data_IF_518410566313
#
_entry.id   IF_518410566313
#
_cell.length_a   1.000
_cell.length_b   1.000
_cell.length_c   1.000
_cell.angle_alpha   90.00
_cell.angle_beta   90.00
_cell.angle_gamma   90.00
#
_symmetry.space_group_name_H-M   'P 1'
#
loop_
_entity.id
_entity.type
_entity.pdbx_description
1 polymer ?
#
# COMPACT_ATOMS: atom_id res chain seq x y z
N UNK A 1 1.97 11.93 22.29
CA UNK A 1 2.62 11.86 21.08
C UNK A 1 2.77 13.30 20.09
N UNK A 2 4.27 13.20 19.48
CA UNK A 2 4.34 14.78 18.84
C UNK A 2 3.54 14.87 17.72
N UNK A 3 3.89 16.07 16.88
CA UNK A 3 3.07 15.79 15.10
C UNK A 3 3.94 14.99 14.42
N UNK A 4 2.93 14.29 13.39
CA UNK A 4 2.76 13.17 12.91
C UNK A 4 4.02 13.85 11.84
N UNK A 5 5.05 13.12 10.76
CA UNK A 5 5.65 13.50 10.39
C UNK A 5 5.42 12.41 8.57
N UNK A 6 5.63 13.55 7.73
CA UNK A 6 5.60 12.84 6.37
C UNK A 6 5.42 10.97 5.95
N UNK A 7 4.85 10.41 5.37
CA UNK A 7 4.88 9.15 5.49
C UNK A 7 6.61 8.61 5.14
N UNK A 8 6.67 9.50 3.93
CA UNK A 8 8.86 8.96 3.49
C UNK A 8 9.54 8.72 5.08
N UNK A 9 9.24 9.77 5.70
CA UNK A 9 10.02 9.71 7.17
C UNK A 9 9.62 8.81 7.73
N UNK A 10 8.34 8.51 8.16
CA UNK A 10 8.21 7.62 9.22
C UNK A 10 8.48 6.67 8.66
N UNK A 11 8.81 5.58 7.36
CA UNK A 11 8.90 4.25 6.73
C UNK A 11 10.69 4.59 7.15
N UNK A 12 11.44 5.74 6.96
CA UNK A 12 12.98 5.38 7.51
C UNK A 12 13.42 4.69 8.01
N UNK A 13 12.54 3.92 8.90
CA UNK A 13 12.48 3.21 9.95
C UNK A 13 11.72 1.75 9.86
N UNK A 14 11.10 1.37 8.95
CA UNK A 14 10.40 0.51 8.43
C UNK A 14 10.96 -0.78 8.63
N UNK A 15 10.51 -1.32 9.51
CA UNK A 15 10.71 -2.94 9.57
C UNK A 15 10.85 -3.91 8.57
N UNK A 16 11.20 -4.47 7.76
CA UNK A 16 11.50 -5.41 6.34
C UNK A 16 11.47 -6.81 7.04
N UNK A 17 10.17 -7.63 6.70
CA UNK A 17 10.56 -9.18 7.00
C UNK A 17 11.08 -10.14 5.94
N UNK A 18 11.57 -10.88 5.57
CA UNK A 18 11.27 -11.73 4.06
C UNK A 18 11.05 -13.14 4.61
N UNK A 19 10.29 -13.96 4.35
CA UNK A 19 9.75 -15.01 4.68
C UNK A 19 9.87 -16.18 3.44
N UNK A 20 10.46 -17.45 3.41
CA UNK A 20 10.55 -18.07 2.03
C UNK A 20 10.11 -19.50 2.98
N UNK A 21 9.35 -19.95 1.50
CA UNK A 21 8.47 -21.34 1.87
C UNK A 21 7.26 -20.98 2.82
N UNK A 22 6.47 -19.91 2.62
CA UNK A 22 5.44 -19.83 3.63
C UNK A 22 4.65 -19.63 2.79
N UNK A 23 3.59 -20.45 3.50
CA UNK A 23 2.00 -20.29 3.10
C UNK A 23 1.02 -19.28 3.77
N UNK A 24 0.55 -18.85 2.56
CA UNK A 24 -0.52 -17.77 2.79
C UNK A 24 -1.40 -16.94 2.00
N UNK A 25 -1.79 -15.55 2.14
CA UNK A 25 -2.81 -14.86 1.21
C UNK A 25 -2.01 -13.74 1.02
N UNK A 26 -2.13 -13.61 -0.55
CA UNK A 26 -2.02 -12.27 -0.89
C UNK A 26 -2.97 -11.45 -1.31
N UNK A 27 -3.53 -10.14 -0.48
CA UNK A 27 -4.47 -9.24 -0.72
C UNK A 27 -4.35 -8.25 -1.48
N UNK A 28 -4.92 -7.44 -2.72
CA UNK A 28 -4.26 -5.82 -2.96
C UNK A 28 -5.29 -5.86 -4.21
N UNK A 29 -5.25 -4.70 -4.71
CA UNK A 29 -5.86 -4.13 -5.56
C UNK A 29 -4.67 -3.78 -7.26
N UNK A 30 -5.54 -3.71 -8.13
CA UNK A 30 -4.80 -3.47 -9.56
C UNK A 30 -5.26 -2.03 -9.83
N UNK A 31 -4.90 -0.81 -9.72
CA UNK A 31 -5.50 0.83 -9.99
C UNK A 31 -4.75 1.33 -11.54
N UNK A 32 -5.87 1.98 -12.24
CA UNK A 32 -4.66 2.30 -13.41
C UNK A 32 -4.67 3.60 -13.46
N UNK A 33 -3.49 4.00 -14.26
CA UNK A 33 -2.70 4.72 -14.24
C UNK A 33 -3.31 5.95 -14.06
N UNK A 34 -4.18 6.63 -14.53
CA UNK A 34 -5.01 7.66 -14.68
C UNK A 34 -5.77 7.94 -13.36
N UNK A 35 -5.66 7.14 -11.97
CA UNK A 35 -5.83 7.21 -10.55
C UNK A 35 -5.42 8.02 -10.24
N UNK A 36 -4.15 8.47 -10.27
CA UNK A 36 -2.91 9.89 -10.01
C UNK A 36 -2.51 9.49 -8.58
N UNK A 37 -2.83 10.70 -8.15
CA UNK A 37 -2.72 10.90 -6.47
C UNK A 37 -3.88 10.45 -5.35
N UNK A 38 -4.88 9.55 -6.06
CA UNK A 38 -6.09 9.46 -5.63
C UNK A 38 -5.55 7.81 -4.41
N UNK A 39 -4.61 7.12 -5.15
CA UNK A 39 -4.65 5.82 -5.02
C UNK A 39 -2.99 5.24 -5.67
N UNK A 40 -2.57 4.58 -5.38
CA UNK A 40 -1.19 3.34 -5.80
C UNK A 40 -1.34 2.87 -7.12
N UNK A 41 -0.85 3.38 -8.54
CA UNK A 41 -0.82 3.25 -9.45
C UNK A 41 -0.37 1.58 -10.03
N UNK A 42 -0.84 0.49 -10.92
CA UNK A 42 -0.53 -0.38 -10.83
C UNK A 42 -0.91 -1.91 -9.65
N UNK A 43 0.12 -2.50 -9.09
CA UNK A 43 -0.26 -3.06 -8.48
C UNK A 43 -0.16 -2.66 -6.48
N UNK A 44 -0.76 -3.14 -5.83
CA UNK A 44 -0.41 -2.50 -4.34
C UNK A 44 -1.39 -4.22 -3.60
N UNK A 45 -0.57 -5.00 -2.83
CA UNK A 45 -0.76 -6.23 -2.18
C UNK A 45 0.01 -6.10 -0.93
N UNK A 46 -0.75 -6.90 0.32
CA UNK A 46 -0.37 -7.24 1.34
C UNK A 46 -0.74 -8.58 1.38
N UNK A 47 0.22 -9.10 2.36
CA UNK A 47 0.49 -10.17 2.66
C UNK A 47 -0.23 -10.77 4.16
N UNK A 48 -0.79 -11.68 4.22
CA UNK A 48 -0.84 -12.35 5.39
C UNK A 48 -0.70 -13.86 5.61
N UNK A 49 0.23 -14.37 6.54
CA UNK A 49 0.37 -16.21 7.00
C UNK A 49 -1.23 -16.77 6.81
N UNK A 50 -0.64 -18.05 6.65
CA UNK A 50 -2.13 -19.45 6.82
C UNK A 50 -2.49 -19.41 8.05
N UNK A 51 -1.11 -19.36 9.47
CA UNK A 51 -1.60 -19.05 11.06
C UNK A 51 -1.78 -17.56 11.25
N UNK A 52 -1.46 -16.37 10.71
CA UNK A 52 -2.00 -15.47 11.05
C UNK A 52 -1.22 -14.53 11.78
N UNK A 53 -0.17 -15.27 12.11
CA UNK A 53 0.63 -14.41 12.98
C UNK A 53 1.43 -13.94 12.40
N UNK A 54 1.57 -13.57 11.11
CA UNK A 54 2.70 -12.44 10.33
C UNK A 54 2.08 -12.09 9.07
N UNK A 55 2.70 -10.92 8.59
CA UNK A 55 1.74 -10.35 7.34
C UNK A 55 2.51 -9.06 7.21
N UNK A 56 2.58 -8.22 6.45
CA UNK A 56 3.15 -6.68 5.66
C UNK A 56 2.71 -6.38 4.42
N UNK A 57 2.95 -5.38 4.21
CA UNK A 57 2.69 -4.49 2.84
C UNK A 57 4.19 -5.53 1.95
N UNK A 58 3.63 -5.57 0.86
CA UNK A 58 4.51 -7.02 0.08
C UNK A 58 5.40 -5.55 -0.85
N UNK A 59 6.71 -5.72 -0.77
CA UNK A 59 8.14 -5.31 -1.44
C UNK A 59 8.47 -5.75 -2.45
N UNK A 60 8.69 -7.35 -3.05
CA UNK A 60 8.68 -8.21 -3.80
C UNK A 60 8.22 -9.10 -3.29
N UNK A 61 7.87 -10.10 -4.53
CA UNK A 61 7.25 -11.61 -4.14
C UNK A 61 8.08 -12.06 -4.84
N UNK A 62 8.13 -13.78 -5.08
CA UNK A 62 8.76 -14.90 -5.73
C UNK A 62 7.50 -15.68 -5.42
N UNK A 63 7.01 -16.52 -6.61
CA UNK A 63 5.73 -17.37 -6.30
C UNK A 63 5.47 -18.25 -7.62
N UNK A 64 5.20 -19.69 -7.17
CA UNK A 64 5.28 -21.01 -8.06
C UNK A 64 3.79 -21.83 -7.50
N UNK A 65 3.07 -22.33 -8.71
CA UNK A 65 2.12 -23.47 -8.37
C UNK A 65 0.78 -22.50 -7.91
N UNK A 66 0.44 -20.86 -7.67
CA UNK A 66 -0.72 -20.63 -6.68
C UNK A 66 -2.18 -20.37 -7.57
N UNK A 67 -3.42 -20.03 -6.91
CA UNK A 67 -4.30 -19.92 -7.27
C UNK A 67 -4.83 -18.48 -7.44
N UNK A 68 -5.30 -17.89 -7.91
CA UNK A 68 -5.64 -16.44 -8.50
C UNK A 68 -7.38 -16.30 -8.51
N UNK A 69 -7.85 -15.31 -7.92
CA UNK A 69 -9.04 -15.05 -7.95
C UNK A 69 -9.41 -13.56 -8.10
N UNK A 70 -10.39 -13.00 -9.07
CA UNK A 70 -9.70 -12.15 -9.60
C UNK A 70 -11.51 -11.29 -9.72
N UNK A 71 -11.61 -10.51 -9.14
CA UNK A 71 -12.77 -9.15 -9.00
C UNK A 71 -12.51 -8.23 -9.82
N UNK A 72 -13.59 -8.01 -10.63
CA UNK A 72 -13.43 -6.42 -11.97
C UNK A 72 -14.59 -5.79 -11.13
N UNK A 73 -13.76 -4.91 -10.42
CA UNK A 73 -14.57 -3.54 -10.19
C UNK A 73 -14.38 -2.43 -10.98
N UNK A 74 -15.35 -2.01 -11.78
CA UNK A 74 -15.16 -0.92 -12.56
C UNK A 74 -16.00 0.46 -11.68
N UNK A 75 -16.41 0.24 -10.43
CA UNK A 75 -16.66 1.70 -9.57
C UNK A 75 -15.76 1.80 -8.66
N UNK A 76 -15.20 3.13 -8.69
CA UNK A 76 -14.49 3.54 -7.20
C UNK A 76 -15.16 4.29 -6.73
N UNK A 77 -15.49 4.52 -5.16
CA UNK A 77 -16.21 5.56 -4.08
C UNK A 77 -15.16 5.42 -3.19
N UNK A 78 -15.06 6.97 -3.13
CA UNK A 78 -14.25 7.50 -1.92
C UNK A 78 -14.98 8.59 -0.88
N UNK A 79 -14.70 8.02 0.02
CA UNK A 79 -15.30 9.34 1.52
C UNK A 79 -14.48 10.10 1.77
N UNK A 80 -13.99 10.97 1.68
CA UNK A 80 -13.41 11.99 2.23
C UNK A 80 -13.03 12.17 3.69
N UNK A 81 -12.15 12.53 4.75
CA UNK A 81 -12.30 12.50 6.12
C UNK A 81 -13.11 13.69 6.26
N UNK A 82 -13.59 14.01 7.41
CA UNK A 82 -14.35 14.78 8.22
C UNK A 82 -14.16 15.47 9.17
N UNK A 83 -12.52 15.94 9.32
CA UNK A 83 -11.85 16.72 10.15
C UNK A 83 -10.76 18.02 9.39
N UNK A 84 -10.39 18.55 10.34
CA UNK A 84 -9.70 19.76 10.69
C UNK A 84 -8.37 19.67 9.65
N UNK A 85 -7.49 18.44 9.82
CA UNK A 85 -6.67 18.13 9.33
C UNK A 85 -6.14 18.03 8.36
N UNK A 86 -7.57 16.87 7.38
CA UNK A 86 -7.71 16.79 5.31
C UNK A 86 -8.35 18.10 5.16
N UNK A 87 -9.24 19.28 5.99
CA UNK A 87 -9.75 20.36 5.58
C UNK A 87 -8.68 21.75 5.04
N UNK A 88 -7.64 21.17 5.92
CA UNK A 88 -6.15 21.95 6.00
C UNK A 88 -4.87 21.70 5.40
N UNK A 89 -5.15 20.34 4.76
CA UNK A 89 -4.03 19.37 4.08
C UNK A 89 -3.78 20.54 3.00
N UNK A 90 -2.52 20.67 2.76
CA UNK A 90 -2.25 21.38 1.28
C UNK A 90 -1.47 20.36 0.72
N UNK A 91 -2.51 19.89 -0.19
CA UNK A 91 -2.43 18.83 -1.34
C UNK A 91 -2.19 18.88 -2.45
N UNK A 92 -1.57 20.44 -2.88
CA UNK A 92 -0.64 20.79 -4.22
C UNK A 92 0.56 20.40 -4.15
N UNK A 93 1.52 19.57 -2.92
CA UNK A 93 2.78 19.32 -3.12
C UNK A 93 2.96 17.71 -2.51
N UNK A 94 1.95 17.02 -3.20
CA UNK A 94 2.40 16.09 -3.75
C UNK A 94 3.57 15.46 -4.47
N UNK A 95 4.43 14.63 -4.10
CA UNK A 95 5.57 14.30 -4.86
C UNK A 95 5.15 12.83 -5.88
N UNK A 96 5.38 12.57 -6.73
CA UNK A 96 5.00 11.19 -6.87
C UNK A 96 6.42 10.03 -6.66
N UNK A 97 7.18 10.93 -6.61
CA UNK A 97 8.69 10.06 -6.04
C UNK A 97 8.05 9.56 -4.53
N UNK A 98 7.51 10.69 -3.92
CA UNK A 98 7.69 9.98 -2.34
C UNK A 98 6.39 8.81 -2.20
N UNK A 99 5.42 8.58 -3.02
CA UNK A 99 4.58 7.46 -3.05
C UNK A 99 5.28 6.42 -3.54
N UNK A 100 6.23 6.60 -4.98
CA UNK A 100 6.61 5.00 -5.39
C UNK A 100 7.84 5.19 -4.03
N UNK A 101 8.60 6.36 -3.41
CA UNK A 101 9.39 5.27 -1.85
C UNK A 101 8.55 5.09 -0.65
N UNK A 102 7.70 5.63 -0.38
CA UNK A 102 6.69 4.61 0.84
C UNK A 102 6.06 3.69 0.09
N UNK A 103 5.87 3.03 -1.00
CA UNK A 103 4.93 1.79 -1.89
C UNK A 103 5.96 0.60 -2.10
N UNK A 104 6.94 0.52 -2.56
CA UNK A 104 8.21 -0.20 -3.25
C UNK A 104 9.28 -0.33 -2.17
N UNK A 105 8.88 0.19 -1.25
CA UNK A 105 10.43 0.34 -0.57
C UNK A 105 12.03 0.71 -0.72
N UNK A 106 12.55 1.15 -0.52
CA UNK A 106 14.14 1.72 -0.56
C UNK A 106 14.89 0.55 -1.45
#
# INVERSE_FOLDING_TARGET
QSAYVPLVKAIEGQKTFEFTNVRGTLIGFRMPEYIGDMNVPGYHFHFITEDKKAGGHVLELIIQDQEAYIDYTDNFFMKVPENKLFYNLNSGQGNEEDVQTVEKGK
#
